data_IF_847766136154
#
_entry.id   IF_847766136154
#
_cell.length_a   1.000
_cell.length_b   1.000
_cell.length_c   1.000
_cell.angle_alpha   90.00
_cell.angle_beta   90.00
_cell.angle_gamma   90.00
#
_symmetry.space_group_name_H-M   'P 1'
#
loop_
_entity.id
_entity.type
_entity.pdbx_description
1 polymer ?
#
# COMPACT_ATOMS: atom_id res chain seq x y z
N UNK A 1 -13.60 7.71 -12.57
CA UNK A 1 -12.69 7.49 -11.03
C UNK A 1 -12.84 8.98 -10.45
N UNK A 2 -13.33 9.25 -9.63
CA UNK A 2 -13.24 10.23 -8.59
C UNK A 2 -12.26 10.93 -7.65
N UNK A 3 -11.89 11.80 -7.05
CA UNK A 3 -10.91 12.49 -6.71
C UNK A 3 -10.55 11.39 -5.23
N UNK A 4 -11.64 11.08 -4.70
CA UNK A 4 -10.88 10.35 -3.49
C UNK A 4 -10.99 8.55 -3.55
N UNK A 5 -11.05 8.27 -4.90
CA UNK A 5 -10.56 6.81 -5.29
C UNK A 5 -9.30 6.88 -5.54
N UNK A 6 -8.99 7.89 -6.57
CA UNK A 6 -7.65 8.44 -6.91
C UNK A 6 -6.73 8.69 -5.95
N UNK A 7 -6.78 9.50 -5.11
CA UNK A 7 -6.29 9.63 -3.52
C UNK A 7 -6.06 7.90 -2.68
N UNK A 8 -6.88 7.69 -3.04
CA UNK A 8 -6.63 6.00 -2.27
C UNK A 8 -6.38 4.61 -2.67
N UNK A 9 -5.94 4.94 -4.23
CA UNK A 9 -4.61 3.98 -4.70
C UNK A 9 -3.69 3.81 -3.95
N UNK A 10 -2.79 4.60 -3.38
CA UNK A 10 -1.75 4.74 -2.54
C UNK A 10 -1.99 3.50 -1.28
N UNK A 11 -3.14 3.68 -0.54
CA UNK A 11 -3.44 3.26 0.38
C UNK A 11 -3.90 1.45 0.30
N UNK A 12 -4.59 1.12 -0.91
CA UNK A 12 -4.79 0.17 -1.21
C UNK A 12 -3.65 -0.54 -1.92
N UNK A 13 -2.58 0.02 -2.76
CA UNK A 13 -1.27 -0.75 -2.89
C UNK A 13 -1.06 -0.86 -1.41
N UNK A 14 -0.43 0.06 -0.71
CA UNK A 14 0.49 -0.45 0.87
C UNK A 14 -0.49 -1.56 1.25
N UNK A 15 -1.97 -2.02 1.50
CA UNK A 15 -2.37 -2.99 2.01
C UNK A 15 -2.37 -3.99 1.27
N UNK A 16 -2.02 -3.88 -0.06
CA UNK A 16 -1.74 -5.74 -0.96
C UNK A 16 -0.32 -6.39 -0.74
N UNK A 17 0.94 -5.14 -0.57
CA UNK A 17 1.92 -5.06 -0.03
C UNK A 17 1.86 -5.93 1.44
N UNK A 18 1.31 -5.29 2.55
CA UNK A 18 1.03 -5.91 3.65
C UNK A 18 0.55 -7.00 3.90
N UNK A 19 -0.16 -7.42 3.44
CA UNK A 19 -0.51 -8.98 2.99
C UNK A 19 0.26 -10.02 2.40
N UNK A 20 0.71 -9.43 1.17
CA UNK A 20 1.98 -10.50 0.77
C UNK A 20 3.47 -10.55 1.41
N UNK A 21 3.47 -9.77 2.51
CA UNK A 21 4.75 -9.80 3.03
C UNK A 21 4.16 -10.32 4.31
N UNK A 22 2.84 -10.79 4.67
CA UNK A 22 2.33 -11.67 5.57
C UNK A 22 2.08 -12.86 5.01
N UNK A 23 1.71 -12.90 3.53
CA UNK A 23 1.34 -14.48 3.39
C UNK A 23 3.06 -15.13 3.01
N UNK A 24 4.09 -14.71 2.76
CA UNK A 24 5.31 -14.61 2.46
C UNK A 24 5.71 -15.55 3.71
N UNK A 25 6.21 -14.12 4.69
CA UNK A 25 6.30 -14.87 6.21
C UNK A 25 5.63 -16.37 6.72
N UNK A 26 4.13 -16.57 6.29
CA UNK A 26 3.89 -17.52 7.02
C UNK A 26 4.30 -19.12 5.90
N UNK A 27 4.94 -18.85 4.68
CA UNK A 27 5.69 -19.94 3.98
C UNK A 27 6.41 -20.39 4.40
N UNK A 28 7.66 -18.95 4.76
CA UNK A 28 8.76 -19.61 5.75
C UNK A 28 8.57 -20.22 7.27
N UNK A 29 7.66 -19.65 7.71
CA UNK A 29 7.30 -20.92 9.35
C UNK A 29 6.79 -21.93 8.95
N UNK A 30 5.91 -22.12 7.74
CA UNK A 30 5.70 -23.76 7.30
C UNK A 30 6.82 -24.38 6.83
N UNK A 31 7.69 -23.60 6.03
CA UNK A 31 8.94 -25.02 5.58
C UNK A 31 9.30 -25.04 6.75
N UNK A 32 10.06 -24.29 7.97
CA UNK A 32 10.92 -24.53 8.56
C UNK A 32 10.09 -25.65 10.02
N UNK A 33 8.44 -25.26 10.19
CA UNK A 33 8.33 -26.53 10.77
C UNK A 33 8.40 -27.94 10.29
N UNK A 34 7.97 -27.99 8.79
CA UNK A 34 8.33 -29.18 8.06
C UNK A 34 10.02 -29.52 8.41
N UNK A 35 10.75 -28.85 8.56
CA UNK A 35 12.38 -29.37 8.69
C UNK A 35 12.74 -29.24 10.17
N UNK A 36 12.05 -29.12 10.81
CA UNK A 36 12.03 -29.50 12.47
C UNK A 36 11.54 -30.84 12.42
N UNK A 37 10.22 -31.15 12.18
CA UNK A 37 9.84 -32.11 12.07
C UNK A 37 10.81 -33.43 11.59
N UNK A 38 11.05 -33.44 10.09
CA UNK A 38 12.00 -34.29 9.79
C UNK A 38 13.35 -34.33 10.35
N UNK A 39 13.84 -33.54 11.06
CA UNK A 39 15.07 -33.87 12.05
C UNK A 39 14.69 -34.07 13.22
N UNK A 40 13.40 -34.49 13.65
CA UNK A 40 13.16 -35.23 14.71
C UNK A 40 12.96 -36.85 14.54
N UNK A 41 12.45 -36.83 13.46
CA UNK A 41 12.16 -38.23 13.20
C UNK A 41 13.23 -39.74 12.74
N UNK A 42 14.62 -39.49 12.87
CA UNK A 42 15.64 -40.36 12.64
C UNK A 42 15.58 -41.16 11.86
N UNK A 43 14.52 -41.03 10.64
CA UNK A 43 13.99 -42.28 9.59
C UNK A 43 15.06 -41.38 8.83
N UNK A 44 15.65 -42.92 7.96
CA UNK A 44 16.68 -42.61 6.45
C UNK A 44 15.11 -41.64 5.81
N UNK A 45 15.24 -40.52 5.37
CA UNK A 45 14.56 -39.87 4.23
C UNK A 45 14.40 -40.80 2.87
N UNK A 46 13.00 -41.09 2.62
CA UNK A 46 12.61 -41.44 1.17
C UNK A 46 12.39 -40.05 0.66
N UNK A 47 12.76 -40.56 -0.89
CA UNK A 47 12.47 -39.61 -1.96
C UNK A 47 11.38 -39.40 -1.99
N UNK A 48 10.36 -39.32 -1.45
CA UNK A 48 9.11 -38.31 -1.04
C UNK A 48 8.83 -37.20 -0.45
N UNK A 49 9.97 -36.83 0.85
CA UNK A 49 9.69 -36.28 1.63
C UNK A 49 10.38 -34.45 1.40
N UNK A 50 11.10 -34.78 0.05
CA UNK A 50 11.55 -33.46 -0.87
C UNK A 50 10.67 -32.64 -1.52
N UNK A 51 9.68 -33.28 -2.19
CA UNK A 51 8.27 -32.91 -2.89
C UNK A 51 7.53 -31.54 -2.48
N UNK A 52 7.08 -31.92 -1.00
CA UNK A 52 6.41 -30.69 -0.56
C UNK A 52 6.91 -29.93 0.09
N UNK A 53 8.32 -29.47 0.59
CA UNK A 53 9.61 -28.94 0.57
C UNK A 53 9.82 -27.93 -0.74
N UNK A 54 10.10 -28.55 -1.58
CA UNK A 54 10.33 -27.96 -2.83
C UNK A 54 8.75 -27.25 -3.66
N UNK A 55 7.86 -28.31 -3.61
CA UNK A 55 6.74 -26.96 -4.00
C UNK A 55 6.38 -25.71 -3.26
N UNK A 56 6.46 -26.08 -2.12
CA UNK A 56 6.70 -24.63 -1.14
C UNK A 56 8.00 -23.97 -0.94
N UNK A 57 9.26 -24.14 -1.77
CA UNK A 57 10.10 -23.01 -2.07
C UNK A 57 9.84 -22.81 -3.70
N UNK A 58 9.40 -22.96 -4.23
CA UNK A 58 8.79 -22.33 -5.79
C UNK A 58 7.80 -21.40 -4.99
N UNK A 59 6.93 -21.76 -4.33
CA UNK A 59 5.82 -20.99 -3.78
C UNK A 59 6.22 -19.32 -3.51
N UNK A 60 7.33 -19.70 -2.61
CA UNK A 60 8.40 -18.70 -1.57
C UNK A 60 8.71 -17.70 -3.02
N UNK A 61 9.58 -18.51 -3.94
CA UNK A 61 10.20 -17.67 -5.21
C UNK A 61 9.08 -16.80 -5.58
N UNK A 62 7.86 -17.44 -5.87
CA UNK A 62 6.35 -16.57 -6.66
C UNK A 62 6.15 -15.64 -5.76
N UNK A 63 6.01 -15.93 -4.75
CA UNK A 63 5.43 -14.77 -4.00
C UNK A 63 6.26 -13.71 -3.51
N UNK A 64 7.46 -13.92 -3.21
CA UNK A 64 8.86 -12.67 -3.18
C UNK A 64 8.84 -11.86 -4.29
N UNK A 65 8.60 -12.50 -5.90
CA UNK A 65 8.60 -11.91 -6.75
C UNK A 65 7.08 -10.93 -6.96
N UNK A 66 6.23 -11.55 -6.95
CA UNK A 66 4.84 -10.92 -6.45
C UNK A 66 4.92 -9.62 -5.46
N UNK A 67 5.75 -9.49 -4.29
CA UNK A 67 5.72 -8.68 -3.11
C UNK A 67 6.52 -7.56 -3.82
N UNK A 68 7.96 -8.02 -4.58
CA UNK A 68 8.51 -6.76 -5.13
C UNK A 68 7.72 -6.22 -6.05
N UNK A 69 6.75 -6.67 -7.14
CA UNK A 69 6.62 -6.02 -7.86
C UNK A 69 5.14 -4.98 -7.50
N UNK A 70 4.76 -5.85 -6.24
CA UNK A 70 3.90 -4.80 -5.67
C UNK A 70 4.40 -3.54 -4.68
N UNK A 71 5.47 -3.83 -4.00
CA UNK A 71 6.38 -2.77 -3.78
C UNK A 71 6.84 -1.77 -4.68
N UNK A 72 7.05 -1.70 -6.34
CA UNK A 72 7.13 -1.18 -6.74
C UNK A 72 6.29 -0.36 -7.31
N UNK A 73 4.93 -0.78 -7.55
CA UNK A 73 4.02 -0.44 -8.08
C UNK A 73 3.11 0.96 -6.55
N UNK A 74 3.80 0.16 -5.22
CA UNK A 74 2.94 1.08 -4.66
C UNK A 74 3.90 2.37 -4.24
N UNK A 75 5.43 2.60 -5.01
CA UNK A 75 6.15 3.35 -4.66
C UNK A 75 5.28 4.54 -6.01
N UNK A 76 5.28 3.97 -7.18
CA UNK A 76 4.99 4.56 -7.99
C UNK A 76 3.28 5.23 -8.23
N UNK A 77 2.19 4.86 -7.47
CA UNK A 77 1.47 5.50 -6.64
C UNK A 77 1.38 6.10 -5.71
N UNK A 78 2.45 6.07 -4.91
CA UNK A 78 2.63 7.19 -4.01
C UNK A 78 3.10 8.37 -4.66
N UNK A 79 4.29 8.62 -5.63
CA UNK A 79 4.92 9.43 -5.90
C UNK A 79 3.77 10.28 -7.32
N UNK A 80 3.49 9.27 -7.86
CA UNK A 80 1.84 9.85 -8.63
C UNK A 80 0.52 10.71 -7.50
N UNK A 81 0.10 10.16 -6.64
CA UNK A 81 -0.78 11.08 -5.60
C UNK A 81 0.19 12.15 -4.80
N UNK A 82 1.48 11.71 -4.42
CA UNK A 82 2.09 12.87 -3.82
C UNK A 82 2.32 14.25 -4.94
N UNK A 83 2.40 13.93 -6.31
CA UNK A 83 2.51 15.05 -7.13
C UNK A 83 1.32 15.45 -7.33
N UNK A 84 0.16 14.94 -7.62
CA UNK A 84 -1.20 15.30 -7.24
C UNK A 84 -1.30 16.40 -6.11
N UNK A 85 -1.29 15.55 -5.09
CA UNK A 85 -1.36 16.81 -4.09
C UNK A 85 -0.43 17.95 -3.43
N UNK A 86 0.87 17.83 -3.74
CA UNK A 86 1.52 19.05 -3.95
C UNK A 86 1.14 20.48 -5.42
N UNK A 87 0.80 19.67 -6.23
CA UNK A 87 0.04 20.85 -7.09
C UNK A 87 -0.94 21.53 -6.73
N UNK A 88 -1.69 21.32 -5.79
CA UNK A 88 -2.82 22.58 -4.81
C UNK A 88 -2.44 23.27 -3.79
N UNK A 89 -1.17 23.20 -3.65
CA UNK A 89 -0.24 23.84 -2.14
C UNK A 89 -0.31 24.90 -2.61
N UNK A 90 -0.13 25.47 -3.85
CA UNK A 90 -0.31 27.41 -3.91
C UNK A 90 -1.89 27.81 -4.19
N UNK A 91 -2.38 26.92 -4.19
CA UNK A 91 -4.02 27.66 -4.00
C UNK A 91 -4.56 26.97 -2.59
N UNK A 92 -4.70 26.01 -2.18
CA UNK A 92 -4.94 25.90 -0.70
C UNK A 92 -4.07 25.24 0.39
N UNK A 93 -2.85 25.62 1.11
CA UNK A 93 -2.11 25.24 1.59
C UNK A 93 -2.69 24.13 2.50
N UNK A 94 -3.52 25.09 3.46
CA UNK A 94 -4.49 23.36 4.15
C UNK A 94 -5.31 22.52 4.13
N UNK A 95 -5.95 22.30 2.59
CA UNK A 95 -5.85 21.43 1.73
C UNK A 95 -4.90 20.67 1.45
N UNK A 96 -4.25 21.22 0.94
CA UNK A 96 -2.48 20.00 0.41
C UNK A 96 -2.02 19.49 1.87
N UNK A 97 -2.07 20.06 3.18
CA UNK A 97 -1.67 19.44 4.39
C UNK A 97 -2.49 18.19 4.38
N UNK A 98 -3.29 18.93 5.08
CA UNK A 98 -4.22 17.49 5.44
C UNK A 98 -4.46 15.99 3.96
N UNK A 99 -4.93 16.54 3.09
CA UNK A 99 -4.94 15.88 1.86
C UNK A 99 -3.12 14.67 1.77
N UNK A 100 -2.12 15.37 2.61
CA UNK A 100 -0.65 14.69 2.30
C UNK A 100 -0.46 14.30 3.52
N UNK A 101 -1.58 14.33 5.00
CA UNK A 101 -1.30 13.46 6.02
C UNK A 101 -2.33 12.19 5.95
N UNK A 102 -3.48 12.33 5.14
CA UNK A 102 -4.30 11.59 5.18
C UNK A 102 -3.98 10.69 3.87
N UNK A 103 -3.57 10.62 3.08
CA UNK A 103 -3.77 10.48 1.91
C UNK A 103 -1.61 9.41 1.99
N UNK A 104 -1.11 10.38 1.98
CA UNK A 104 0.44 9.79 1.68
C UNK A 104 0.75 9.35 3.10
N UNK A 105 0.43 9.86 4.13
CA UNK A 105 0.84 9.55 5.59
C UNK A 105 -0.01 8.37 5.72
N UNK A 106 -1.12 8.27 5.63
CA UNK A 106 -2.17 7.27 6.07
C UNK A 106 -2.56 7.08 7.45
N UNK A 107 -2.34 8.58 7.85
CA UNK A 107 -2.68 8.93 9.15
C UNK A 107 -4.30 8.63 9.22
N UNK A 108 -5.12 8.34 10.24
CA UNK A 108 -6.48 8.62 10.82
C UNK A 108 -6.89 10.03 11.02
N UNK A 109 -8.06 10.19 11.16
CA UNK A 109 -8.76 11.36 11.00
C UNK A 109 -8.08 12.44 11.91
N UNK A 110 -8.06 11.62 13.67
CA UNK A 110 -7.87 12.18 14.87
C UNK A 110 -6.36 12.37 14.59
N UNK A 111 -5.77 11.74 14.34
CA UNK A 111 -4.01 12.16 13.87
C UNK A 111 -3.94 13.45 12.98
N UNK A 112 -4.49 13.22 12.18
CA UNK A 112 -4.46 14.27 10.53
C UNK A 112 -4.89 15.81 11.27
N UNK A 113 -6.16 15.69 12.40
CA UNK A 113 -6.20 17.30 12.86
C UNK A 113 -5.38 17.51 14.09
N UNK A 114 -4.79 16.49 15.00
CA UNK A 114 -3.46 16.91 15.81
C UNK A 114 -2.35 17.43 15.11
N UNK A 115 -2.00 16.91 13.74
CA UNK A 115 -0.64 17.16 12.45
C UNK A 115 -0.94 18.51 12.29
N UNK A 116 -2.18 19.03 11.91
CA UNK A 116 -2.46 20.27 11.39
C UNK A 116 -2.37 21.44 11.93
N UNK A 117 -3.25 21.03 13.32
CA UNK A 117 -3.11 22.22 14.88
C UNK A 117 -4.66 22.86 14.43
N UNK A 118 -5.76 21.91 13.79
CA UNK A 118 -7.09 22.32 13.64
C UNK A 118 -8.38 21.33 13.83
N UNK A 119 -9.63 21.37 14.15
CA UNK A 119 -10.15 20.79 14.84
C UNK A 119 -10.96 20.21 13.32
N UNK A 120 -11.81 19.13 13.42
CA UNK A 120 -12.19 18.13 12.63
C UNK A 120 -13.64 19.05 12.06
N UNK A 121 -14.36 19.79 12.19
CA UNK A 121 -14.83 21.19 11.24
C UNK A 121 -14.58 21.36 10.34
N UNK A 122 -13.26 21.99 10.54
CA UNK A 122 -12.15 23.08 10.21
C UNK A 122 -11.57 22.00 8.42
N UNK A 123 -10.77 20.68 9.53
CA UNK A 123 -10.21 19.57 8.65
C UNK A 123 -11.07 19.06 7.92
N UNK A 124 -12.40 19.16 7.97
CA UNK A 124 -13.78 17.88 6.91
C UNK A 124 -13.72 19.19 5.68
N UNK A 125 -14.57 20.38 6.35
CA UNK A 125 -13.93 21.64 4.95
C UNK A 125 -12.59 21.40 4.05
N UNK A 126 -11.00 21.94 4.72
CA UNK A 126 -10.55 21.76 3.87
C UNK A 126 -10.14 20.33 3.06
N UNK A 127 -10.55 19.06 3.43
CA UNK A 127 -10.81 18.36 2.96
C UNK A 127 -11.35 17.84 1.54
N UNK A 128 -12.59 18.42 2.07
CA UNK A 128 -13.22 18.68 0.46
C UNK A 128 -13.31 19.82 -0.63
N UNK A 129 -12.87 20.75 0.12
CA UNK A 129 -11.89 21.54 -1.22
C UNK A 129 -10.42 21.00 -1.92
N UNK A 130 -9.99 20.35 -0.91
CA UNK A 130 -8.61 19.69 -1.47
C UNK A 130 -9.09 18.54 -2.80
N UNK A 131 -10.49 17.77 -2.35
CA UNK A 131 -10.71 17.06 -3.22
C UNK A 131 -11.60 17.76 -4.47
N UNK A 132 -12.31 18.88 -4.61
CA UNK A 132 -12.74 19.39 -5.58
C UNK A 132 -11.33 19.99 -6.51
N UNK A 133 -10.38 20.87 -6.30
CA UNK A 133 -9.47 21.03 -6.26
C UNK A 133 -8.45 19.60 -7.52
N UNK A 134 -8.48 19.06 -6.44
CA UNK A 134 -8.22 17.35 -7.57
C UNK A 134 -8.99 16.90 -8.43
N UNK A 135 -10.20 17.04 -8.08
CA UNK A 135 -11.22 16.36 -9.53
C UNK A 135 -11.17 17.20 -10.56
N UNK A 136 -10.96 18.81 -10.58
CA UNK A 136 -10.76 19.62 -11.60
C UNK A 136 -9.54 18.85 -12.33
N UNK A 137 -8.52 18.90 -11.28
CA UNK A 137 -7.05 18.45 -12.61
C UNK A 137 -7.37 17.37 -13.02
N UNK A 138 -7.96 16.00 -12.40
CA UNK A 138 -8.25 14.71 -13.01
C UNK A 138 -9.18 14.83 -14.74
N UNK A 139 -10.13 15.70 -13.98
CA UNK A 139 -10.93 15.90 -15.49
C UNK A 139 -10.00 16.92 -16.41
N UNK A 140 -9.33 17.50 -16.41
CA UNK A 140 -8.27 18.36 -17.26
C UNK A 140 -7.28 17.43 -17.93
N UNK A 141 -6.82 16.45 -17.09
CA UNK A 141 -5.91 15.20 -17.75
C UNK A 141 -6.13 14.81 -18.45
N UNK A 142 -7.60 14.03 -18.08
CA UNK A 142 -8.14 13.39 -19.19
C UNK A 142 -8.86 14.06 -20.64
N UNK A 143 -9.04 14.93 -20.59
CA UNK A 143 -9.54 16.05 -21.50
C UNK A 143 -7.87 16.23 -22.81
N UNK A 144 -7.31 16.30 -21.66
CA UNK A 144 -5.73 16.61 -22.77
C UNK A 144 -5.33 15.22 -23.28
N UNK A 145 -5.65 14.38 -22.85
CA UNK A 145 -5.25 12.68 -23.26
C UNK A 145 -6.09 12.23 -24.42
N UNK A 146 -7.02 13.05 -24.50
CA UNK A 146 -7.99 12.21 -25.71
C UNK A 146 -8.13 13.45 -27.11
#
# INVERSE_FOLDING_TARGET
MNAKEYLRQYEYATRRVYRLEKELEEEYLLIDSVRSLSDLDGLPHGTNVSRPVEDRAVRIVDKAAELYEARIEALELRQEVFETIMSIDKKDGLACDVLYERYIHLKPWNKVCETVCYTWPTVRIAWHRGLDLIELQINTRTYNES
#
